data_IF_930278608083
#
_entry.id   IF_930278608083
#
_cell.length_a   1.000
_cell.length_b   1.000
_cell.length_c   1.000
_cell.angle_alpha   90.00
_cell.angle_beta   90.00
_cell.angle_gamma   90.00
#
_symmetry.space_group_name_H-M   'P 1'
#
loop_
_entity.id
_entity.type
_entity.pdbx_description
1 polymer ?
#
# COMPACT_ATOMS: atom_id res chain seq x y z
N UNK A 1 4.61 -24.10 40.90
CA UNK A 1 3.33 -24.25 40.36
C UNK A 1 2.74 -26.00 40.82
N UNK A 2 1.13 -25.75 40.56
CA UNK A 2 0.37 -27.01 40.51
C UNK A 2 -0.11 -27.48 39.84
N UNK A 3 -0.20 -28.57 39.35
CA UNK A 3 -0.86 -29.39 37.84
C UNK A 3 -2.43 -29.00 37.85
N UNK A 4 -3.44 -28.14 37.51
CA UNK A 4 -4.58 -28.36 37.37
C UNK A 4 -5.19 -29.97 36.98
N UNK A 5 -4.83 -30.55 36.09
CA UNK A 5 -5.07 -31.54 35.98
C UNK A 5 -4.77 -32.84 36.85
N UNK A 6 -3.71 -33.07 37.30
CA UNK A 6 -2.88 -34.19 38.09
C UNK A 6 -2.87 -33.90 39.59
N UNK A 7 -2.59 -32.66 40.03
CA UNK A 7 -2.58 -32.31 41.13
C UNK A 7 -1.31 -32.39 41.77
N UNK A 8 0.21 -32.56 40.90
CA UNK A 8 1.19 -32.42 41.35
C UNK A 8 1.82 -31.67 41.25
N UNK A 9 2.89 -30.96 42.07
CA UNK A 9 3.83 -29.68 41.87
C UNK A 9 4.97 -29.88 40.78
N UNK A 10 4.82 -28.98 39.98
CA UNK A 10 5.53 -28.69 38.84
C UNK A 10 6.43 -27.70 39.41
N UNK A 11 7.84 -27.55 38.50
CA UNK A 11 8.67 -27.05 38.50
C UNK A 11 8.58 -25.36 37.42
N UNK A 12 8.78 -24.26 37.59
CA UNK A 12 7.93 -23.59 37.06
C UNK A 12 8.39 -23.14 35.26
N UNK A 13 9.59 -23.88 35.38
CA UNK A 13 10.29 -24.00 33.97
C UNK A 13 9.97 -25.07 33.45
N UNK A 14 8.99 -26.10 33.45
CA UNK A 14 8.80 -27.50 33.01
C UNK A 14 7.91 -27.24 32.03
N UNK A 15 7.93 -27.46 30.60
CA UNK A 15 7.00 -27.39 29.53
C UNK A 15 6.15 -28.62 29.76
N UNK A 16 6.03 -29.81 30.08
CA UNK A 16 4.94 -30.86 30.47
C UNK A 16 4.89 -31.29 31.44
N UNK A 17 3.50 -31.56 32.45
CA UNK A 17 3.72 -32.11 34.13
C UNK A 17 4.63 -33.58 33.67
N UNK A 18 5.75 -33.66 34.82
CA UNK A 18 6.09 -35.65 34.73
C UNK A 18 5.29 -36.60 35.63
N UNK A 19 4.07 -35.71 36.24
CA UNK A 19 2.72 -36.76 36.59
C UNK A 19 2.20 -37.35 35.73
N UNK A 20 1.30 -36.31 34.53
CA UNK A 20 0.17 -36.70 33.86
C UNK A 20 0.93 -36.49 32.15
N UNK A 21 1.91 -35.72 31.76
CA UNK A 21 2.06 -35.39 30.44
C UNK A 21 1.17 -34.11 29.93
N UNK A 22 1.06 -33.51 30.44
CA UNK A 22 -0.07 -32.04 30.32
C UNK A 22 0.92 -30.98 29.74
N UNK A 23 0.70 -30.20 29.07
CA UNK A 23 1.93 -29.59 28.60
C UNK A 23 1.16 -27.99 29.54
N UNK A 24 2.17 -27.36 30.04
CA UNK A 24 1.93 -26.75 31.42
C UNK A 24 1.67 -25.10 31.07
N UNK A 25 0.52 -24.50 30.54
CA UNK A 25 0.79 -23.10 30.31
C UNK A 25 1.30 -21.96 31.14
N UNK A 26 2.76 -21.46 30.67
CA UNK A 26 3.16 -20.69 31.44
C UNK A 26 2.78 -19.22 30.32
N UNK A 27 1.81 -18.87 31.99
CA UNK A 27 1.58 -17.64 31.46
C UNK A 27 2.47 -16.31 31.62
N UNK A 28 3.59 -16.56 30.32
CA UNK A 28 4.13 -15.36 30.27
C UNK A 28 4.12 -14.02 30.84
N UNK A 29 3.97 -12.87 31.42
CA UNK A 29 3.70 -11.40 32.06
C UNK A 29 4.66 -11.40 30.38
N UNK A 30 4.74 -10.11 29.81
CA UNK A 30 5.37 -9.61 29.43
C UNK A 30 6.80 -10.23 28.30
N UNK A 31 6.17 -10.48 26.59
CA UNK A 31 7.04 -10.62 25.71
C UNK A 31 5.79 -11.52 24.83
N UNK A 32 5.63 -10.18 23.76
CA UNK A 32 4.66 -10.93 22.80
C UNK A 32 5.02 -11.87 22.03
N UNK A 33 5.10 -13.19 21.97
CA UNK A 33 4.89 -13.87 21.12
C UNK A 33 3.88 -14.51 20.60
N UNK A 34 3.83 -13.38 19.58
CA UNK A 34 2.58 -13.37 18.67
C UNK A 34 2.73 -14.39 17.43
N UNK A 35 1.69 -15.08 16.77
CA UNK A 35 1.37 -16.13 15.94
C UNK A 35 2.78 -15.88 14.66
N UNK A 36 3.11 -17.19 14.59
CA UNK A 36 4.10 -17.38 13.70
C UNK A 36 3.48 -17.97 11.99
N UNK A 37 2.23 -16.89 11.93
CA UNK A 37 1.19 -16.98 10.76
C UNK A 37 0.34 -15.62 11.07
N UNK A 38 -1.00 -16.02 9.98
CA UNK A 38 -1.75 -14.40 10.07
C UNK A 38 -2.38 -14.35 11.26
N UNK A 39 -3.35 -13.38 11.96
CA UNK A 39 -4.26 -13.91 12.37
C UNK A 39 -5.63 -13.42 11.76
N UNK A 40 -6.93 -14.07 12.19
CA UNK A 40 -7.92 -13.48 12.52
C UNK A 40 -8.26 -11.78 13.00
N UNK A 41 -9.11 -10.97 11.81
CA UNK A 41 -8.64 -9.50 12.73
C UNK A 41 -7.81 -8.86 12.09
N UNK A 42 -8.25 -7.18 12.35
CA UNK A 42 -7.83 -6.23 12.18
C UNK A 42 -6.89 -6.04 12.62
N UNK A 43 -5.08 -5.82 12.34
CA UNK A 43 -4.11 -5.23 13.03
C UNK A 43 -4.41 -3.86 13.84
N UNK A 44 -3.97 -4.25 14.74
CA UNK A 44 -4.03 -2.63 15.90
C UNK A 44 -2.68 -2.08 15.32
N UNK A 45 -1.88 -2.82 15.09
CA UNK A 45 -0.30 -1.78 14.15
C UNK A 45 -0.78 -0.51 13.28
N UNK A 46 -1.89 -0.89 12.82
CA UNK A 46 -2.22 0.48 11.71
C UNK A 46 -1.77 1.93 12.78
N UNK A 47 -2.04 1.90 14.05
CA UNK A 47 -2.12 2.89 14.82
C UNK A 47 -0.17 3.10 14.97
N UNK A 48 0.25 2.60 14.56
CA UNK A 48 1.86 2.62 14.76
C UNK A 48 2.18 4.02 13.80
N UNK A 49 3.32 4.96 14.49
CA UNK A 49 3.88 6.18 14.04
C UNK A 49 4.79 6.37 12.64
N UNK A 50 4.74 5.01 12.78
CA UNK A 50 6.03 4.60 11.21
C UNK A 50 5.04 4.61 9.83
N UNK A 51 3.75 4.17 9.97
CA UNK A 51 2.76 4.70 8.55
C UNK A 51 2.62 5.96 8.58
N UNK A 52 2.73 7.09 9.74
CA UNK A 52 2.19 8.00 9.93
C UNK A 52 3.77 9.38 9.47
N UNK A 53 4.54 8.45 9.62
CA UNK A 53 5.95 8.99 9.40
C UNK A 53 6.22 8.72 7.96
N UNK A 54 5.88 7.37 7.28
CA UNK A 54 5.70 7.21 5.84
C UNK A 54 4.83 8.04 5.11
N UNK A 55 3.73 8.13 5.39
CA UNK A 55 2.60 9.36 4.42
C UNK A 55 3.22 10.47 4.09
N UNK A 56 4.21 11.39 5.77
CA UNK A 56 4.85 12.54 5.80
C UNK A 56 5.76 12.73 4.81
N UNK A 57 6.40 11.08 4.64
CA UNK A 57 7.94 11.09 3.77
C UNK A 57 7.35 11.15 2.59
N UNK A 58 6.61 10.33 2.25
CA UNK A 58 6.30 10.36 0.51
C UNK A 58 5.57 11.84 0.21
N UNK A 59 4.73 12.52 1.16
CA UNK A 59 4.23 13.93 0.60
C UNK A 59 5.37 15.08 0.46
N UNK A 60 6.59 14.71 1.58
CA UNK A 60 7.51 15.91 1.17
C UNK A 60 7.94 15.57 0.18
N UNK A 61 8.34 14.12 -0.29
CA UNK A 61 9.29 13.79 -0.95
C UNK A 61 8.31 14.12 -2.60
N UNK A 62 7.62 14.20 -3.00
CA UNK A 62 6.29 14.92 -3.93
C UNK A 62 6.66 16.29 -4.05
N UNK A 63 6.61 17.45 -2.70
CA UNK A 63 7.12 18.71 -2.67
C UNK A 63 8.40 18.75 -3.13
N UNK A 64 9.45 18.23 -2.64
CA UNK A 64 11.21 18.67 -3.01
C UNK A 64 10.94 18.28 -4.75
N UNK A 65 10.75 16.88 -4.72
CA UNK A 65 10.84 16.79 -6.55
C UNK A 65 10.35 17.96 -7.20
N UNK A 66 8.47 18.29 -7.27
CA UNK A 66 8.35 19.19 -7.82
C UNK A 66 8.81 20.76 -7.35
N UNK A 67 9.51 20.85 -6.50
CA UNK A 67 10.45 22.02 -6.38
C UNK A 67 11.44 22.56 -6.82
N UNK A 68 12.19 21.09 -7.49
CA UNK A 68 13.33 21.04 -8.11
C UNK A 68 13.35 20.72 -9.48
N UNK A 69 12.05 20.47 -10.15
CA UNK A 69 11.60 20.54 -11.27
C UNK A 69 11.04 21.98 -11.87
N UNK A 70 10.47 22.48 -11.21
CA UNK A 70 10.26 24.17 -10.67
C UNK A 70 11.37 24.34 -10.99
N UNK A 71 12.61 24.37 -10.08
CA UNK A 71 13.59 25.47 -10.42
C UNK A 71 14.53 25.02 -11.72
N UNK A 72 14.65 24.01 -12.03
CA UNK A 72 15.03 23.73 -13.02
C UNK A 72 14.49 24.60 -14.58
N UNK A 73 13.10 24.46 -14.49
CA UNK A 73 12.46 25.23 -15.59
C UNK A 73 12.88 26.79 -15.40
N UNK A 74 12.25 27.10 -14.23
CA UNK A 74 12.72 28.62 -13.94
C UNK A 74 13.88 29.33 -14.82
N UNK A 75 15.02 28.29 -14.08
CA UNK A 75 16.60 28.34 -14.46
C UNK A 75 16.81 28.71 -15.70
N UNK A 76 16.05 27.49 -16.74
CA UNK A 76 16.62 26.61 -17.64
C UNK A 76 15.42 27.86 -18.76
N UNK A 77 14.42 28.17 -18.61
CA UNK A 77 13.93 29.17 -19.44
C UNK A 77 14.49 30.54 -19.20
N UNK A 78 14.76 31.23 -17.71
CA UNK A 78 15.56 32.60 -17.80
C UNK A 78 16.73 32.31 -18.85
N UNK A 79 17.84 31.75 -18.49
CA UNK A 79 19.07 31.24 -19.41
C UNK A 79 18.61 31.36 -21.23
N UNK A 80 17.75 30.59 -21.42
CA UNK A 80 16.86 30.59 -22.50
C UNK A 80 16.88 32.02 -23.06
N UNK A 81 16.38 32.57 -22.22
CA UNK A 81 15.86 34.44 -22.65
C UNK A 81 16.90 35.27 -22.85
N UNK A 82 18.23 34.98 -21.93
CA UNK A 82 19.11 35.69 -22.21
C UNK A 82 19.97 35.14 -23.46
N UNK A 83 20.16 34.43 -23.70
CA UNK A 83 20.73 33.29 -24.91
C UNK A 83 20.11 32.85 -26.21
N UNK A 84 18.76 33.11 -26.20
CA UNK A 84 17.86 32.99 -27.36
C UNK A 84 18.06 33.92 -28.38
N UNK A 85 18.23 33.97 -29.84
CA UNK A 85 17.55 35.20 -30.48
C UNK A 85 15.85 34.72 -30.88
N UNK A 86 15.31 33.67 -30.35
CA UNK A 86 13.98 33.94 -30.64
C UNK A 86 13.05 34.00 -29.64
N UNK A 87 13.45 34.19 -28.26
CA UNK A 87 12.51 34.91 -27.43
C UNK A 87 13.76 35.69 -25.96
N UNK A 88 12.91 36.43 -25.98
CA UNK A 88 14.07 37.68 -24.78
C UNK A 88 13.40 37.22 -23.44
N UNK A 89 14.21 37.43 -22.56
CA UNK A 89 13.39 37.93 -21.13
C UNK A 89 12.69 39.20 -21.05
N UNK A 90 11.13 38.96 -20.66
CA UNK A 90 10.79 38.77 -19.55
C UNK A 90 9.60 37.44 -20.02
N UNK A 91 9.38 36.93 -21.27
CA UNK A 91 8.84 36.39 -22.06
C UNK A 91 8.97 35.05 -21.80
N UNK A 92 10.22 34.39 -21.86
CA UNK A 92 10.67 33.64 -21.47
C UNK A 92 10.49 33.56 -19.85
N UNK A 93 10.94 33.98 -19.54
CA UNK A 93 11.20 33.49 -17.85
C UNK A 93 9.42 33.78 -17.78
N UNK A 94 8.80 33.90 -17.96
CA UNK A 94 7.12 33.89 -17.65
C UNK A 94 6.96 32.41 -17.83
N UNK A 95 7.25 31.99 -18.88
CA UNK A 95 6.82 30.51 -19.36
C UNK A 95 7.42 29.18 -18.27
N UNK A 96 9.07 29.31 -17.98
CA UNK A 96 9.23 29.26 -17.03
C UNK A 96 8.33 28.52 -15.50
N UNK A 97 8.29 30.05 -15.39
CA UNK A 97 7.07 30.56 -14.32
C UNK A 97 5.31 29.29 -14.42
N UNK A 98 5.52 29.62 -15.55
CA UNK A 98 4.25 28.81 -15.72
C UNK A 98 3.83 27.68 -15.49
N UNK A 99 5.35 27.10 -16.13
CA UNK A 99 5.25 25.47 -15.85
C UNK A 99 6.06 25.04 -14.73
N UNK A 100 6.68 25.40 -13.69
CA UNK A 100 7.16 25.31 -12.75
C UNK A 100 6.05 25.64 -11.46
N UNK A 101 5.19 26.87 -11.55
CA UNK A 101 3.94 26.95 -10.95
C UNK A 101 3.04 25.74 -10.92
N UNK A 102 3.08 25.23 -11.98
CA UNK A 102 1.75 23.55 -12.34
C UNK A 102 2.43 22.37 -12.22
N UNK A 103 3.67 21.91 -11.86
CA UNK A 103 4.40 20.98 -10.96
C UNK A 103 4.09 21.09 -9.10
N UNK A 104 4.18 22.73 -8.56
CA UNK A 104 3.73 22.89 -7.73
C UNK A 104 2.39 22.72 -7.04
N UNK A 105 1.51 23.15 -8.00
CA UNK A 105 0.19 22.90 -7.98
C UNK A 105 -0.18 21.82 -7.91
N UNK A 106 0.36 20.98 -9.16
CA UNK A 106 -0.10 19.49 -8.92
C UNK A 106 0.72 18.53 -7.72
N UNK A 107 1.50 18.92 -7.35
CA UNK A 107 2.52 18.25 -6.05
C UNK A 107 1.14 18.40 -4.70
N UNK A 108 0.57 19.77 -4.57
CA UNK A 108 -0.12 20.37 -3.52
C UNK A 108 -2.08 19.34 -3.62
N UNK A 109 -2.27 19.33 -5.36
CA UNK A 109 -3.44 18.80 -5.01
C UNK A 109 -3.24 17.00 -4.91
N UNK A 110 -2.17 16.69 -4.92
CA UNK A 110 -1.63 15.27 -4.95
C UNK A 110 -1.80 15.23 -3.08
N UNK A 111 -1.32 16.56 -2.78
CA UNK A 111 -1.20 16.10 -1.01
C UNK A 111 -2.30 16.52 -0.53
N UNK A 112 -3.42 17.18 -1.01
CA UNK A 112 -4.73 17.79 -0.13
C UNK A 112 -5.70 16.30 -0.47
N UNK A 113 -5.61 15.53 -1.97
CA UNK A 113 -6.14 14.39 -2.51
C UNK A 113 -6.12 13.04 -1.25
N UNK A 114 -4.81 12.96 -1.15
CA UNK A 114 -4.46 12.12 -0.25
C UNK A 114 -5.17 11.85 1.43
N UNK A 115 -4.88 13.48 1.70
CA UNK A 115 -5.87 13.56 3.26
C UNK A 115 -7.35 13.65 3.22
N UNK A 116 -7.66 13.22 2.21
CA UNK A 116 -9.58 13.49 1.91
C UNK A 116 -10.08 12.06 1.84
N UNK A 117 -8.94 11.12 2.07
CA UNK A 117 -9.31 9.69 1.53
C UNK A 117 -9.29 8.99 3.19
N UNK A 118 -10.54 8.04 3.33
CA UNK A 118 -11.53 8.20 4.32
C UNK A 118 -11.47 6.48 4.65
N UNK A 119 -10.78 5.97 5.91
CA UNK A 119 -11.04 4.67 5.91
C UNK A 119 -12.54 3.79 5.92
N UNK A 120 -12.77 2.65 5.10
CA UNK A 120 -13.88 1.73 5.38
C UNK A 120 -13.73 0.42 5.08
N UNK A 121 -15.02 -0.03 5.59
CA UNK A 121 -14.99 -1.38 5.42
C UNK A 121 -16.17 -2.03 4.46
N UNK A 122 -15.59 -2.64 3.90
CA UNK A 122 -16.26 -3.37 2.65
C UNK A 122 -16.32 -5.49 2.75
N UNK A 123 -16.89 -6.35 2.19
CA UNK A 123 -16.59 -7.50 1.65
C UNK A 123 -16.78 -7.70 0.11
N UNK A 124 -15.70 -8.33 -0.45
CA UNK A 124 -15.44 -8.58 -1.43
C UNK A 124 -16.96 -9.77 -1.77
N UNK A 125 -17.05 -9.16 -2.87
CA UNK A 125 -18.40 -10.09 -3.53
C UNK A 125 -18.62 -10.39 -4.46
N UNK A 126 -17.62 -10.21 -5.33
CA UNK A 126 -17.29 -10.45 -6.91
C UNK A 126 -15.85 -10.43 -8.19
N UNK A 127 -15.71 -11.22 -8.98
CA UNK A 127 -14.28 -11.41 -9.10
C UNK A 127 -14.52 -11.26 -10.37
N UNK A 128 -14.19 -10.32 -11.33
CA UNK A 128 -14.37 -10.52 -12.84
C UNK A 128 -12.67 -10.29 -13.66
N UNK A 129 -12.41 -11.09 -14.77
CA UNK A 129 -11.70 -11.33 -15.73
C UNK A 129 -12.39 -11.16 -16.70
N UNK A 130 -11.73 -9.71 -17.37
CA UNK A 130 -12.09 -9.19 -18.81
C UNK A 130 -11.01 -8.95 -19.60
N UNK A 131 -11.26 -9.74 -21.01
CA UNK A 131 -10.16 -9.19 -22.05
C UNK A 131 -10.85 -7.78 -22.73
N UNK A 132 -9.53 -7.08 -22.85
CA UNK A 132 -9.60 -6.03 -23.10
C UNK A 132 -8.25 -5.25 -24.37
N UNK A 133 -8.77 -4.34 -25.11
CA UNK A 133 -7.91 -3.84 -25.92
C UNK A 133 -7.67 -2.24 -25.37
N UNK A 134 -6.29 -2.14 -25.79
CA UNK A 134 -6.19 -0.79 -26.04
C UNK A 134 -5.01 -0.29 -26.65
N UNK A 135 -5.49 0.85 -27.73
CA UNK A 135 -4.66 1.42 -28.73
C UNK A 135 -2.97 1.99 -28.00
N UNK A 136 -2.04 1.02 -28.86
CA UNK A 136 -0.62 1.55 -28.65
C UNK A 136 0.24 2.38 -30.13
N UNK A 137 0.57 3.36 -30.00
CA UNK A 137 1.65 3.70 -30.89
C UNK A 137 2.90 3.20 -31.02
N UNK A 138 3.55 2.99 -32.52
CA UNK A 138 5.06 2.50 -32.55
C UNK A 138 5.93 3.46 -31.97
N UNK A 139 6.40 3.50 -30.62
CA UNK A 139 7.51 4.42 -30.33
C UNK A 139 6.46 5.72 -29.51
N UNK A 140 7.11 7.01 -29.45
CA UNK A 140 6.69 7.71 -28.64
C UNK A 140 5.91 8.85 -29.59
N UNK A 141 6.22 8.78 -30.62
CA UNK A 141 5.21 9.75 -31.66
C UNK A 141 3.77 9.07 -32.05
N UNK A 142 3.23 10.25 -32.39
CA UNK A 142 1.77 9.98 -32.94
C UNK A 142 1.72 9.27 -34.12
N UNK A 143 2.51 9.89 -35.38
CA UNK A 143 2.82 9.75 -36.40
C UNK A 143 3.30 8.14 -36.64
N UNK A 144 4.08 7.35 -35.94
CA UNK A 144 4.53 6.58 -36.16
C UNK A 144 3.58 5.13 -36.48
N UNK A 145 2.08 5.37 -36.65
CA UNK A 145 1.09 4.27 -36.77
C UNK A 145 0.88 3.54 -35.01
N UNK A 146 -0.41 3.05 -35.46
CA UNK A 146 -1.02 2.28 -33.79
C UNK A 146 -1.38 0.91 -34.08
N UNK A 147 -1.14 0.06 -33.35
CA UNK A 147 -1.67 -1.19 -33.40
C UNK A 147 -2.32 -1.19 -32.00
N UNK A 148 -3.43 -2.64 -32.11
CA UNK A 148 -4.36 -2.79 -30.78
C UNK A 148 -3.59 -4.00 -29.74
N UNK A 149 -3.50 -3.35 -28.85
CA UNK A 149 -2.58 -4.45 -27.61
C UNK A 149 -4.03 -4.85 -26.81
N UNK A 150 -3.71 -6.19 -27.09
CA UNK A 150 -4.51 -7.02 -25.96
C UNK A 150 -4.11 -6.72 -24.36
N UNK A 151 -5.39 -7.36 -23.20
CA UNK A 151 -4.58 -7.61 -21.97
C UNK A 151 -5.93 -8.16 -21.43
N UNK A 152 -5.71 -8.97 -20.15
CA UNK A 152 -6.31 -9.13 -19.76
C UNK A 152 -6.96 -8.63 -18.11
N UNK A 153 -7.89 -7.36 -18.04
CA UNK A 153 -7.99 -7.21 -16.55
C UNK A 153 -8.11 -8.25 -15.73
N UNK A 154 -7.97 -8.70 -14.66
CA UNK A 154 -8.40 -9.38 -13.43
C UNK A 154 -8.89 -7.52 -12.16
N UNK A 155 -10.06 -8.56 -11.52
CA UNK A 155 -10.57 -7.27 -10.75
C UNK A 155 -11.12 -8.32 -9.51
N UNK A 156 -11.52 -7.27 -8.83
CA UNK A 156 -11.69 -7.85 -7.32
C UNK A 156 -12.87 -6.49 -6.94
N UNK A 157 -14.10 -6.86 -6.90
CA UNK A 157 -14.81 -5.88 -6.12
C UNK A 157 -15.72 -5.91 -5.24
N UNK A 158 -15.75 -5.06 -4.51
CA UNK A 158 -15.67 -4.74 -3.12
C UNK A 158 -17.35 -3.69 -2.84
N UNK A 159 -17.93 -4.27 -1.84
CA UNK A 159 -19.27 -3.51 -1.43
C UNK A 159 -19.04 -3.36 -0.11
N UNK A 160 -19.00 -1.92 -0.25
CA UNK A 160 -18.45 -0.81 1.36
C UNK A 160 -20.16 -1.37 1.76
N UNK A 161 -20.10 -0.83 3.46
CA UNK A 161 -21.39 -0.70 4.20
C UNK A 161 -23.08 -0.39 3.57
N UNK A 162 -22.20 1.00 3.28
CA UNK A 162 -23.04 2.19 2.50
C UNK A 162 -23.42 1.64 1.35
N UNK A 163 -22.97 0.65 1.05
CA UNK A 163 -23.77 -0.23 -0.24
C UNK A 163 -22.38 0.11 -1.90
N UNK A 164 -21.79 0.91 -1.73
CA UNK A 164 -20.94 2.04 -2.29
C UNK A 164 -19.83 0.94 -3.30
N UNK A 165 -19.85 0.61 -4.00
CA UNK A 165 -18.72 -0.21 -5.11
C UNK A 165 -17.56 -0.06 -5.43
N UNK A 166 -16.71 -0.93 -4.85
CA UNK A 166 -15.17 -0.07 -5.45
C UNK A 166 -14.59 -1.50 -5.97
N UNK A 167 -13.74 -1.24 -6.92
CA UNK A 167 -13.49 -2.36 -7.97
C UNK A 167 -11.79 -1.66 -7.85
N UNK A 168 -11.15 -2.72 -7.49
CA UNK A 168 -9.62 -3.41 -7.27
C UNK A 168 -8.93 -4.25 -8.73
N UNK A 169 -8.61 -3.43 -9.89
CA UNK A 169 -7.73 -4.34 -10.69
C UNK A 169 -5.95 -4.02 -11.12
N UNK A 170 -5.93 -5.31 -11.69
CA UNK A 170 -4.66 -4.98 -12.28
C UNK A 170 -4.34 -5.69 -13.54
N UNK A 171 -3.68 -5.33 -14.59
CA UNK A 171 -3.48 -5.86 -16.13
C UNK A 171 -2.59 -6.82 -15.83
N UNK A 172 -3.16 -8.17 -16.65
CA UNK A 172 -2.12 -9.04 -17.22
C UNK A 172 -1.77 -9.57 -15.62
N UNK A 173 -1.97 -9.23 -14.59
CA UNK A 173 -1.40 -9.87 -13.17
C UNK A 173 -2.77 -10.38 -12.25
N UNK A 174 -2.58 -11.52 -11.38
CA UNK A 174 -3.68 -12.09 -10.86
C UNK A 174 -3.33 -11.97 -9.28
N UNK A 175 -2.06 -11.76 -8.75
CA UNK A 175 -1.58 -11.81 -7.56
C UNK A 175 -2.31 -11.21 -6.71
N UNK A 176 -3.30 -10.09 -6.52
CA UNK A 176 -4.44 -9.83 -5.74
C UNK A 176 -5.20 -10.16 -6.04
N UNK A 177 -6.11 -10.39 -7.71
CA UNK A 177 -6.79 -11.25 -7.27
C UNK A 177 -6.95 -12.27 -7.01
N UNK A 178 -6.33 -13.56 -6.77
CA UNK A 178 -5.96 -14.85 -6.07
C UNK A 178 -5.57 -14.63 -4.23
N UNK A 179 -5.39 -13.71 -4.72
CA UNK A 179 -5.04 -13.23 -2.47
C UNK A 179 -6.47 -12.73 -2.12
N UNK A 180 -7.24 -12.39 -3.11
CA UNK A 180 -8.62 -12.06 -2.31
C UNK A 180 -10.20 -13.31 -3.03
N UNK A 181 -10.44 -13.55 -1.56
CA UNK A 181 -11.60 -14.58 -1.72
C UNK A 181 -12.93 -13.71 -1.85
N UNK A 182 -13.92 -14.26 -2.64
CA UNK A 182 -15.29 -14.07 -2.31
C UNK A 182 -15.98 -14.35 -1.33
N UNK A 183 -16.29 -12.88 -0.09
CA UNK A 183 -16.80 -13.15 0.75
C UNK A 183 -15.52 -12.38 2.15
N UNK A 184 -14.27 -12.40 1.76
CA UNK A 184 -13.43 -12.12 2.17
C UNK A 184 -13.79 -10.40 2.63
N UNK A 185 -14.06 -10.01 4.27
CA UNK A 185 -13.70 -8.87 4.89
C UNK A 185 -12.74 -7.79 5.08
N UNK A 186 -12.56 -6.59 4.35
CA UNK A 186 -11.78 -5.79 3.90
C UNK A 186 -11.92 -4.75 4.68
N UNK A 187 -10.77 -3.64 5.03
CA UNK A 187 -10.73 -2.30 5.09
C UNK A 187 -9.84 -1.60 4.36
N UNK A 188 -9.82 -0.75 3.80
CA UNK A 188 -9.51 0.18 3.63
C UNK A 188 -8.87 1.42 4.24
N UNK A 189 -7.25 1.48 3.95
CA UNK A 189 -7.00 2.06 5.28
C UNK A 189 -6.37 3.88 4.08
N UNK A 190 -7.33 5.15 4.34
CA UNK A 190 -7.48 5.96 3.21
C UNK A 190 -5.67 6.68 3.97
N UNK A 191 -5.08 6.59 4.99
CA UNK A 191 -3.94 7.45 4.76
C UNK A 191 -3.10 6.78 3.69
N UNK A 192 -2.95 5.32 4.01
CA UNK A 192 -1.65 4.95 2.67
C UNK A 192 -2.73 4.51 1.57
N UNK A 193 -3.90 4.58 1.33
CA UNK A 193 -4.71 4.00 -0.36
C UNK A 193 -4.38 2.34 -0.16
N UNK A 194 -4.33 1.44 0.87
CA UNK A 194 -4.25 0.29 0.76
C UNK A 194 -5.61 -0.81 1.24
N UNK A 195 -5.51 -2.02 1.39
CA UNK A 195 -6.97 -2.54 1.86
C UNK A 195 -5.94 -3.22 2.29
N UNK A 196 -6.52 -3.67 3.76
CA UNK A 196 -6.21 -4.92 4.86
C UNK A 196 -7.39 -6.04 4.67
N UNK A 197 -6.70 -6.96 4.93
CA UNK A 197 -7.86 -8.21 4.38
C UNK A 197 -8.27 -8.91 6.17
N UNK A 198 -9.26 -9.69 6.63
CA UNK A 198 -9.54 -9.15 8.22
C UNK A 198 -9.34 -10.76 8.57
N UNK A 199 -9.32 -11.71 7.65
CA UNK A 199 -9.13 -13.12 7.90
C UNK A 199 -7.94 -13.23 7.15
N UNK A 200 -6.56 -13.69 7.99
CA UNK A 200 -5.09 -14.21 7.33
C UNK A 200 -4.83 -15.22 7.64
N UNK A 201 -5.89 -15.71 8.46
CA UNK A 201 -4.98 -17.13 9.23
C UNK A 201 -4.43 -18.39 8.31
N UNK A 202 -4.76 -18.20 6.84
CA UNK A 202 -4.63 -19.25 6.06
C UNK A 202 -4.00 -18.52 4.82
N UNK A 203 -3.25 -17.23 4.80
CA UNK A 203 -2.27 -16.79 3.66
C UNK A 203 -1.03 -17.27 4.21
N UNK A 204 -0.50 -17.24 3.12
CA UNK A 204 1.37 -18.03 3.22
C UNK A 204 2.04 -16.45 2.81
N UNK A 205 1.03 -15.61 2.52
CA UNK A 205 1.75 -13.90 1.93
C UNK A 205 0.90 -12.90 2.66
N UNK A 206 1.27 -11.56 2.23
CA UNK A 206 0.94 -10.48 2.87
C UNK A 206 1.16 -9.53 1.94
N UNK A 207 0.54 -8.15 1.57
CA UNK A 207 1.05 -7.03 0.96
C UNK A 207 1.07 -6.35 2.52
N UNK A 208 2.25 -5.36 1.82
CA UNK A 208 2.57 -4.40 3.19
C UNK A 208 1.88 -2.91 2.40
N UNK A 209 0.85 -2.58 3.82
CA UNK A 209 -0.14 -1.65 3.27
C UNK A 209 0.41 -0.75 3.13
N UNK A 210 1.97 0.16 3.56
CA UNK A 210 2.56 1.16 3.32
C UNK A 210 3.02 1.16 1.69
N UNK A 211 3.39 0.46 1.37
CA UNK A 211 4.31 0.35 0.06
C UNK A 211 3.89 -0.76 -1.07
N UNK A 212 2.80 -1.34 -0.58
CA UNK A 212 2.49 -2.28 -1.52
C UNK A 212 3.54 -3.92 -2.02
N UNK A 213 4.55 -3.68 -1.50
CA UNK A 213 5.33 -5.01 -1.44
C UNK A 213 4.67 -6.61 -1.14
N UNK A 214 4.89 -7.35 -1.45
CA UNK A 214 4.41 -8.66 -1.27
C UNK A 214 5.48 -9.01 -0.38
N UNK A 215 5.75 -9.97 0.70
CA UNK A 215 5.94 -10.09 2.11
C UNK A 215 5.56 -11.52 2.07
N UNK A 216 6.40 -12.82 2.73
CA UNK A 216 5.85 -13.47 3.48
C UNK A 216 5.09 -13.33 4.89
N UNK A 217 3.78 -14.16 5.36
CA UNK A 217 3.08 -14.04 6.10
C UNK A 217 3.80 -13.95 7.37
N UNK A 218 4.99 -15.03 7.48
CA UNK A 218 5.67 -15.20 9.12
C UNK A 218 6.22 -13.94 8.96
N UNK A 219 6.48 -12.71 8.47
CA UNK A 219 7.24 -11.34 8.31
C UNK A 219 6.78 -10.69 9.39
N UNK A 220 7.83 -9.60 10.69
CA UNK A 220 6.71 -8.90 11.10
C UNK A 220 6.80 -7.01 10.52
N UNK A 221 7.92 -6.97 9.40
CA UNK A 221 8.19 -5.75 8.57
C UNK A 221 8.26 -6.34 7.75
N UNK A 222 7.78 -5.13 6.55
CA UNK A 222 8.19 -5.40 5.44
C UNK A 222 9.82 -5.65 4.96
N UNK A 223 9.86 -6.21 4.07
CA UNK A 223 11.42 -6.58 3.31
C UNK A 223 12.07 -5.34 2.45
N UNK A 224 10.79 -4.50 2.00
CA UNK A 224 10.94 -3.10 0.98
C UNK A 224 11.16 -1.52 2.11
N UNK A 225 10.32 -1.59 2.85
CA UNK A 225 9.90 -0.17 3.19
C UNK A 225 10.46 -0.46 4.94
N UNK A 226 10.14 -1.66 5.18
CA UNK A 226 10.95 -2.38 7.25
C UNK A 226 9.72 -1.49 7.78
N UNK A 227 8.65 -0.93 7.51
CA UNK A 227 6.75 -0.86 8.18
C UNK A 227 6.75 -2.43 8.68
N UNK A 228 5.96 -1.90 10.08
CA UNK A 228 4.97 -3.20 10.54
C UNK A 228 4.33 -3.88 9.21
N UNK A 229 4.22 -4.92 9.16
CA UNK A 229 3.07 -5.48 8.52
C UNK A 229 1.61 -6.28 9.43
N UNK A 230 0.70 -5.77 9.03
CA UNK A 230 -0.92 -5.66 9.20
C UNK A 230 -1.23 -7.11 9.20
N UNK A 231 -0.50 -7.91 10.03
CA UNK A 231 -0.92 -9.76 10.37
C UNK A 231 -1.96 -9.67 11.29
#
# INVERSE_FOLDING_TARGET
>A
MICTNCGRQINDTAAFCPGCGQPVSIQSTNGSSQPTGGSIGYSPRISDPAFASYAKQNNSWSLIFALIIAAIAIIGFYIYGERSSEMDNPQALYIGMVIGGMFILIALFQILGRKRDKDWDGIVIDKLVENKREKKYHGNDRDSGWYWQEYTEYSVVIRTQEGKLHRVSDRNNTVKFDYYNIGDHVRHHGLLHSLEKYDKSRDTIIFCNACGYLNDISDDKCVKCKRPLLK
#
